data_IF_709122786283
#
_entry.id   IF_709122786283
#
_cell.length_a   1.000
_cell.length_b   1.000
_cell.length_c   1.000
_cell.angle_alpha   90.00
_cell.angle_beta   90.00
_cell.angle_gamma   90.00
#
_symmetry.space_group_name_H-M   'P 1'
#
loop_
_entity.id
_entity.type
_entity.pdbx_description
1 polymer ?
#
# COMPACT_ATOMS: atom_id res chain seq x y z
N UNK A 1 19.53 0.88 4.15
CA UNK A 1 19.51 -0.24 5.06
C UNK A 1 18.30 -0.86 4.56
N UNK A 2 18.12 -2.36 4.32
CA UNK A 2 16.84 -2.77 3.06
C UNK A 2 16.12 -3.47 4.61
N UNK A 3 14.52 -2.94 4.40
CA UNK A 3 14.05 -3.28 5.35
C UNK A 3 13.42 -4.74 4.48
N UNK A 4 13.17 -5.92 5.42
CA UNK A 4 12.54 -7.41 4.89
C UNK A 4 11.68 -7.38 4.90
N UNK A 5 10.40 -7.57 3.99
CA UNK A 5 9.06 -7.58 4.03
C UNK A 5 8.64 -8.97 3.65
N UNK A 6 7.37 -8.96 4.06
CA UNK A 6 6.83 -10.69 3.56
C UNK A 6 6.97 -10.30 1.47
N UNK A 7 7.05 -11.45 0.98
CA UNK A 7 6.95 -11.17 -0.24
C UNK A 7 6.07 -10.28 -1.12
N UNK A 8 4.28 -10.62 -0.40
CA UNK A 8 3.27 -9.55 -1.18
C UNK A 8 3.18 -8.13 -0.45
N UNK A 9 4.16 -7.96 0.33
CA UNK A 9 3.89 -6.59 0.65
C UNK A 9 5.48 -6.56 -0.57
N UNK A 10 6.32 -6.71 0.02
CA UNK A 10 7.09 -6.25 -1.17
C UNK A 10 7.12 -5.86 -2.33
N UNK A 11 6.06 -6.97 -3.35
CA UNK A 11 5.27 -6.63 -4.76
C UNK A 11 4.28 -5.53 -4.86
N UNK A 12 3.91 -5.07 -3.19
CA UNK A 12 3.23 -4.56 -3.23
C UNK A 12 3.60 -3.45 -3.53
N UNK A 13 4.72 -2.67 -2.81
CA UNK A 13 5.31 -1.36 -2.90
C UNK A 13 6.13 -1.31 -3.85
N UNK A 14 6.72 -2.26 -4.79
CA UNK A 14 6.76 -2.31 -6.27
C UNK A 14 5.87 -2.10 -7.33
N UNK A 15 5.25 -2.78 -6.76
CA UNK A 15 3.64 -2.11 -7.89
C UNK A 15 3.16 -1.09 -7.78
N UNK A 16 3.34 -0.37 -6.64
CA UNK A 16 2.95 1.30 -6.44
C UNK A 16 4.30 2.19 -7.02
N UNK A 17 5.21 1.47 -6.57
CA UNK A 17 5.99 2.95 -7.36
C UNK A 17 6.23 2.83 -8.81
N UNK A 18 6.00 1.45 -9.38
CA UNK A 18 6.04 1.76 -11.11
C UNK A 18 4.60 1.73 -11.61
N UNK A 19 3.70 2.74 -11.02
CA UNK A 19 2.50 2.94 -11.88
C UNK A 19 2.18 1.77 -12.34
N UNK A 20 1.74 0.90 -11.77
CA UNK A 20 1.33 -0.30 -12.25
C UNK A 20 -0.10 -1.25 -11.66
N UNK A 21 -1.30 -0.23 -11.70
CA UNK A 21 -2.00 -0.13 -11.10
C UNK A 21 -2.68 -2.35 -11.06
N UNK A 22 -2.52 -2.84 -11.99
CA UNK A 22 -2.58 -4.35 -11.95
C UNK A 22 -2.55 -4.63 -11.18
N UNK A 23 -0.69 -4.48 -11.16
CA UNK A 23 0.13 -5.23 -10.29
C UNK A 23 -0.34 -5.22 -9.01
N UNK A 24 -0.38 -3.88 -8.47
CA UNK A 24 -0.79 -3.44 -7.30
C UNK A 24 -2.84 -4.34 -6.56
N UNK A 25 -3.26 -3.89 -7.26
CA UNK A 25 -4.40 -4.45 -7.33
C UNK A 25 -4.93 -6.40 -7.09
N UNK A 26 -3.67 -7.16 -7.72
CA UNK A 26 -3.37 -8.40 -8.32
C UNK A 26 -2.45 -8.92 -6.55
N UNK A 27 -2.30 -7.74 -5.70
CA UNK A 27 -1.47 -7.90 -4.65
C UNK A 27 -2.76 -7.82 -3.29
N UNK A 28 -4.25 -8.08 -3.73
CA UNK A 28 -5.03 -8.17 -2.76
C UNK A 28 -6.16 -9.53 -2.99
N UNK A 29 -7.04 -9.44 -1.98
CA UNK A 29 -8.11 -10.73 -2.02
C UNK A 29 -9.06 -9.98 -2.67
N UNK A 30 -10.29 -11.02 -3.40
CA UNK A 30 -11.14 -10.47 -4.24
C UNK A 30 -12.25 -9.81 -3.28
N UNK A 31 -12.23 -9.75 -2.26
CA UNK A 31 -13.14 -9.13 -1.40
C UNK A 31 -12.66 -8.08 -0.68
N UNK A 32 -11.48 -7.83 -0.68
CA UNK A 32 -10.15 -7.18 0.14
C UNK A 32 -10.83 -5.39 0.10
N UNK A 33 -10.17 -4.48 0.97
CA UNK A 33 -10.33 -3.27 1.36
C UNK A 33 -9.24 -2.84 1.44
N UNK A 34 -9.79 -1.32 0.84
CA UNK A 34 -8.84 -0.40 1.18
C UNK A 34 -9.22 1.05 2.01
N UNK A 35 -8.37 1.43 3.24
CA UNK A 35 -9.37 2.90 3.89
C UNK A 35 -8.03 3.81 3.41
N UNK A 36 -8.17 4.78 2.94
CA UNK A 36 -6.97 5.87 2.82
C UNK A 36 -7.71 7.08 2.41
N UNK A 37 -7.08 8.76 3.10
CA UNK A 37 -7.59 9.41 3.09
C UNK A 37 -9.68 9.71 2.98
N UNK A 38 -9.64 8.39 3.91
CA UNK A 38 -11.03 8.98 4.16
C UNK A 38 -12.03 8.21 3.79
N UNK A 39 -11.69 7.76 2.53
CA UNK A 39 -12.52 6.84 1.57
C UNK A 39 -12.16 5.05 1.71
N UNK A 40 -13.26 4.69 1.37
CA UNK A 40 -12.96 3.44 1.29
C UNK A 40 -13.59 2.76 0.24
N UNK A 41 -12.28 1.67 -0.51
CA UNK A 41 -12.41 0.81 -1.79
C UNK A 41 -12.31 -0.93 -1.78
N UNK A 42 -13.73 -0.87 -1.87
CA UNK A 42 -13.94 -2.52 -1.47
C UNK A 42 -13.74 -3.13 -2.70
N UNK A 43 -12.66 -4.24 -3.25
CA UNK A 43 -12.71 -5.00 -4.36
C UNK A 43 -11.86 -4.90 -5.22
N UNK A 44 -11.04 -5.98 -6.45
CA UNK A 44 -9.86 -5.45 -6.67
C UNK A 44 -9.94 -4.49 -7.82
N UNK A 45 -11.19 -4.59 -8.46
CA UNK A 45 -11.50 -2.92 -9.14
C UNK A 45 -11.34 -1.66 -8.70
N UNK A 46 -12.47 -1.42 -7.22
CA UNK A 46 -11.81 -0.19 -7.10
C UNK A 46 -10.73 -0.21 -6.17
N UNK A 47 -9.71 -0.82 -5.67
CA UNK A 47 -8.58 -0.52 -5.10
C UNK A 47 -7.57 -0.15 -6.36
N UNK A 48 -7.94 -1.16 -7.91
CA UNK A 48 -7.48 -0.68 -8.81
C UNK A 48 -7.20 0.81 -9.81
N UNK A 49 -8.49 1.47 -9.01
CA UNK A 49 -8.95 2.49 -9.58
C UNK A 49 -8.51 3.20 -8.24
N UNK A 50 -8.15 3.30 -6.94
CA UNK A 50 -7.24 3.61 -6.46
C UNK A 50 -6.65 3.86 -6.11
N UNK A 51 -5.50 2.80 -6.71
CA UNK A 51 -4.06 2.73 -6.84
C UNK A 51 -3.60 3.68 -8.04
N UNK A 52 -4.51 3.67 -9.25
CA UNK A 52 -4.38 4.88 -9.98
C UNK A 52 -4.57 6.45 -9.85
N UNK A 53 -5.61 6.36 -8.90
CA UNK A 53 -6.04 7.64 -9.04
C UNK A 53 -4.63 8.26 -7.74
N UNK A 54 -4.57 7.61 -6.87
CA UNK A 54 -3.38 8.10 -6.75
C UNK A 54 -1.84 8.45 -6.86
N UNK A 55 -1.69 7.54 -7.89
CA UNK A 55 -0.34 8.07 -8.74
C UNK A 55 -0.61 8.94 -9.69
N UNK A 56 -1.87 9.29 -9.85
CA UNK A 56 -1.73 10.41 -11.08
C UNK A 56 -1.83 11.53 -10.24
N UNK A 57 -2.49 11.55 -9.07
CA UNK A 57 -2.52 12.48 -8.35
C UNK A 57 -1.77 12.98 -7.33
N UNK A 58 -0.20 12.20 -7.22
CA UNK A 58 1.02 12.47 -6.26
C UNK A 58 2.29 12.15 -6.47
N UNK A 59 2.23 11.16 -7.35
CA UNK A 59 3.25 10.75 -8.40
C UNK A 59 4.80 10.44 -7.14
N UNK A 60 4.18 9.89 -6.48
CA UNK A 60 5.10 9.21 -5.16
C UNK A 60 6.24 8.45 -5.46
N UNK A 61 7.15 7.93 -4.66
CA UNK A 61 7.75 6.87 -4.58
C UNK A 61 7.52 6.59 -3.34
N UNK A 62 7.65 5.66 -2.75
CA UNK A 62 6.94 5.15 -1.14
C UNK A 62 8.34 4.20 -0.85
N UNK A 63 8.98 4.28 -0.28
CA UNK A 63 10.12 3.25 0.74
C UNK A 63 9.49 3.11 1.64
N UNK A 64 9.92 1.50 2.34
CA UNK A 64 9.65 0.89 3.36
C UNK A 64 10.67 0.79 4.27
N UNK A 65 10.62 1.81 5.74
CA UNK A 65 12.00 2.24 6.47
C UNK A 65 11.58 0.98 7.81
N UNK A 66 10.72 1.10 7.95
CA UNK A 66 10.32 -0.09 9.39
C UNK A 66 9.17 -0.83 9.25
N UNK A 67 8.91 -2.25 9.46
CA UNK A 67 7.93 -3.42 9.79
C UNK A 67 8.00 -3.62 11.24
N UNK A 68 6.65 -3.63 11.37
CA UNK A 68 5.78 -4.21 12.54
C UNK A 68 5.58 -5.14 12.89
N UNK A 69 5.34 -6.17 13.44
CA UNK A 69 3.99 -7.23 13.42
C UNK A 69 3.27 -7.05 14.65
N UNK A 70 2.05 -6.69 14.43
CA UNK A 70 0.85 -6.68 15.81
C UNK A 70 0.30 -7.79 15.67
N UNK A 71 -0.58 -7.96 16.58
CA UNK A 71 -1.42 -9.31 16.91
C UNK A 71 -1.70 -9.50 15.23
N UNK A 72 -2.60 -9.10 14.44
CA UNK A 72 -3.85 -9.71 13.34
C UNK A 72 -2.96 -8.87 12.31
N UNK A 73 -1.85 -7.81 12.28
CA UNK A 73 -1.32 -7.04 11.12
C UNK A 73 0.10 -6.58 10.68
N UNK A 74 0.45 -6.54 9.54
CA UNK A 74 1.67 -6.30 9.44
C UNK A 74 1.55 -4.80 9.23
N UNK A 75 2.63 -3.47 10.41
CA UNK A 75 2.65 -2.28 10.42
C UNK A 75 4.13 -1.96 9.09
N UNK A 76 3.59 -1.56 8.32
CA UNK A 76 5.02 -0.95 7.61
C UNK A 76 4.81 0.81 7.70
N UNK A 77 6.01 0.90 8.25
CA UNK A 77 6.32 2.60 7.91
C UNK A 77 7.06 2.65 6.54
N UNK A 78 6.51 3.67 5.84
CA UNK A 78 7.26 4.34 4.94
C UNK A 78 7.32 5.54 4.11
N UNK A 79 8.59 6.04 3.89
CA UNK A 79 8.82 7.12 3.81
C UNK A 79 8.39 7.32 2.23
N UNK A 80 7.56 8.67 1.81
CA UNK A 80 7.17 8.97 0.32
C UNK A 80 7.51 10.39 0.40
N UNK A 81 8.02 10.54 -0.67
CA UNK A 81 8.67 11.62 -1.35
C UNK A 81 7.83 11.75 -2.78
N UNK A 82 8.25 13.08 -3.05
CA UNK A 82 7.28 12.97 -4.79
C UNK A 82 6.42 14.91 -4.44
N UNK A 83 5.44 14.82 -5.82
CA UNK A 83 5.02 15.96 -5.92
C UNK A 83 3.68 15.70 -4.64
N UNK A 84 3.88 16.05 -4.01
CA UNK A 84 2.14 16.55 -3.31
C UNK A 84 2.46 16.97 -1.96
N UNK A 85 1.48 17.83 -1.12
CA UNK A 85 2.05 18.79 -0.46
C UNK A 85 2.41 18.37 1.32
N UNK A 86 3.26 18.48 1.44
CA UNK A 86 3.78 17.96 3.04
C UNK A 86 5.08 17.09 2.69
N UNK A 87 5.20 17.34 1.54
CA UNK A 87 6.47 16.03 1.30
C UNK A 87 7.76 16.52 1.91
N UNK A 88 8.38 15.26 2.63
CA UNK A 88 8.28 14.11 2.45
C UNK A 88 7.73 13.84 3.21
N UNK A 89 7.15 12.47 3.78
CA UNK A 89 6.46 12.20 4.69
C UNK A 89 6.28 10.99 5.28
N UNK A 90 6.24 10.51 6.12
CA UNK A 90 6.54 8.58 6.73
C UNK A 90 4.59 8.58 6.56
N UNK A 91 4.37 7.56 6.59
CA UNK A 91 2.63 6.64 6.71
C UNK A 91 3.09 5.65 6.91
N UNK A 92 2.27 5.61 7.67
CA UNK A 92 1.91 4.08 8.50
C UNK A 92 0.73 2.99 7.44
N UNK A 93 1.18 1.70 7.27
CA UNK A 93 0.36 0.99 6.36
C UNK A 93 0.16 0.13 6.83
N UNK A 94 -1.01 -0.24 7.44
CA UNK A 94 -1.94 -1.62 7.93
C UNK A 94 -2.54 -2.47 7.16
N UNK A 95 -1.25 -3.80 6.75
CA UNK A 95 -2.01 -4.91 6.12
C UNK A 95 -2.51 -6.20 7.08
N UNK A 96 -3.42 -6.81 6.55
CA UNK A 96 -3.91 -7.73 7.18
C UNK A 96 -3.47 -8.69 5.94
N UNK A 97 -2.99 -9.76 6.32
CA UNK A 97 -2.76 -11.00 5.26
C UNK A 97 -3.50 -12.20 5.68
N UNK A 98 -3.59 -13.05 4.23
CA UNK A 98 -4.18 -14.12 4.49
C UNK A 98 -3.64 -15.38 3.39
N UNK A 99 -3.01 -16.15 3.90
CA UNK A 99 -1.64 -16.29 3.10
C UNK A 99 -1.04 -15.35 2.14
N UNK A 100 -0.94 -15.38 0.66
CA UNK A 100 -0.19 -14.69 -0.14
C UNK A 100 -0.97 -13.36 -0.60
N UNK A 101 -1.97 -13.27 0.05
CA UNK A 101 -3.23 -11.78 -0.02
C UNK A 101 -3.02 -11.11 0.69
N UNK A 102 -2.90 -9.60 0.35
CA UNK A 102 -3.79 -8.74 1.10
C UNK A 102 -4.89 -8.84 1.34
N UNK A 103 -5.58 -8.64 2.30
CA UNK A 103 -7.15 -8.56 2.51
C UNK A 103 -8.02 -7.14 3.11
N UNK A 104 -6.60 -6.33 3.71
CA UNK A 104 -7.03 -5.04 4.32
C UNK A 104 -5.81 -4.18 4.24
N UNK A 105 -5.96 -3.02 4.34
CA UNK A 105 -4.76 -2.37 4.13
C UNK A 105 -5.36 -1.23 4.54
N UNK A 106 -4.84 -0.57 5.40
CA UNK A 106 -5.37 0.35 6.05
C UNK A 106 -4.36 1.84 6.04
N UNK A 107 -4.05 3.18 5.68
CA UNK A 107 -2.97 4.22 5.21
C UNK A 107 -3.09 5.21 6.40
N UNK A 108 -2.28 5.53 7.04
CA UNK A 108 -2.76 6.88 7.88
C UNK A 108 -1.30 7.09 8.40
#
# INVERSE_FOLDING_TARGET
MMVKLPSTLAEYFAAANTDDADRVAACFSEDAFVRDEGGEFRGRRAIRGWAEEARRKYRFHAEAIAVEEAADRTIVTAHLTGDFPGNPVDLRYRFKLAGSQITELEIG
#
